data_IF_401037748812
#
_entry.id   IF_401037748812
#
_cell.length_a   1.000
_cell.length_b   1.000
_cell.length_c   1.000
_cell.angle_alpha   90.00
_cell.angle_beta   90.00
_cell.angle_gamma   90.00
#
_symmetry.space_group_name_H-M   'P 1'
#
loop_
_entity.id
_entity.type
_entity.pdbx_description
1 polymer ?
#
# COMPACT_ATOMS: atom_id res chain seq x y z
N UNK A 1 2.45 2.07 -51.23
CA UNK A 1 2.32 2.82 -50.23
C UNK A 1 1.36 2.77 -49.55
N UNK A 2 -0.28 2.28 -49.88
CA UNK A 2 -1.18 2.55 -49.24
C UNK A 2 -1.22 1.88 -47.54
N UNK A 3 -0.51 0.73 -47.55
CA UNK A 3 -0.30 -0.27 -46.83
C UNK A 3 0.50 0.10 -45.62
N UNK A 4 1.80 1.21 -45.89
CA UNK A 4 2.50 1.96 -44.66
C UNK A 4 1.53 2.97 -44.07
N UNK A 5 1.00 3.86 -44.96
CA UNK A 5 -0.17 4.74 -44.59
C UNK A 5 -1.00 4.21 -42.95
N UNK A 6 -1.91 2.84 -43.59
CA UNK A 6 -2.67 2.15 -42.81
C UNK A 6 -1.74 1.66 -41.60
N UNK A 7 -1.14 1.28 -41.82
CA UNK A 7 -0.07 0.31 -40.44
C UNK A 7 0.50 1.67 -39.47
N UNK A 8 0.93 2.75 -39.97
CA UNK A 8 1.03 4.14 -39.43
C UNK A 8 -0.25 4.73 -38.25
N UNK A 9 -1.71 4.65 -39.07
CA UNK A 9 -2.53 5.23 -38.68
C UNK A 9 -3.37 4.00 -37.06
N UNK A 10 -2.65 3.06 -37.40
CA UNK A 10 -3.18 1.83 -36.29
C UNK A 10 -2.05 1.81 -35.11
N UNK A 11 -0.65 2.42 -35.09
CA UNK A 11 0.64 2.66 -34.70
C UNK A 11 0.09 3.67 -33.61
N UNK A 12 -0.36 4.88 -34.01
CA UNK A 12 -1.03 6.38 -33.58
C UNK A 12 -2.00 5.80 -32.86
N UNK A 13 -3.25 5.22 -33.29
CA UNK A 13 -3.99 5.22 -32.03
C UNK A 13 -3.74 4.22 -31.00
N UNK A 14 -3.07 3.40 -31.04
CA UNK A 14 -2.76 2.31 -29.94
C UNK A 14 -1.79 3.20 -28.76
N UNK A 15 -1.05 3.82 -29.74
CA UNK A 15 0.16 4.81 -28.70
C UNK A 15 -0.73 6.52 -28.28
N UNK A 16 -1.91 6.32 -28.29
CA UNK A 16 -2.75 7.22 -28.11
C UNK A 16 -3.76 6.38 -27.01
N UNK A 17 -4.37 5.38 -27.41
CA UNK A 17 -5.13 3.97 -26.32
C UNK A 17 -4.48 4.07 -25.19
N UNK A 18 -2.88 3.92 -25.31
CA UNK A 18 -1.91 3.44 -24.10
C UNK A 18 -1.91 4.49 -23.32
N UNK A 19 -1.77 5.78 -23.83
CA UNK A 19 -1.52 6.98 -22.77
C UNK A 19 -2.67 7.45 -22.49
N UNK A 20 -4.00 7.44 -22.81
CA UNK A 20 -5.05 7.09 -21.90
C UNK A 20 -5.36 6.17 -21.02
N UNK A 21 -4.95 5.33 -21.39
CA UNK A 21 -5.44 3.96 -20.26
C UNK A 21 -4.09 4.67 -18.84
N UNK A 22 -3.01 5.23 -19.50
CA UNK A 22 -2.14 5.30 -18.15
C UNK A 22 -2.38 6.37 -17.65
N UNK A 23 -2.73 7.43 -18.13
CA UNK A 23 -3.50 8.49 -17.35
C UNK A 23 -4.59 8.44 -16.23
N UNK A 24 -5.62 7.03 -17.09
CA UNK A 24 -6.81 6.60 -16.36
C UNK A 24 -6.11 6.04 -14.74
N UNK A 25 -5.44 5.34 -15.07
CA UNK A 25 -4.69 4.46 -14.15
C UNK A 25 -4.05 4.97 -13.01
N UNK A 26 -3.44 6.33 -13.50
CA UNK A 26 -3.06 7.67 -12.68
C UNK A 26 -4.08 8.31 -12.00
N UNK A 27 -5.19 8.74 -12.34
CA UNK A 27 -6.55 8.78 -11.56
C UNK A 27 -6.90 7.82 -10.89
N UNK A 28 -7.23 7.02 -11.05
CA UNK A 28 -7.46 5.51 -10.19
C UNK A 28 -6.84 5.99 -9.03
N UNK A 29 -5.19 5.34 -9.34
CA UNK A 29 -4.60 5.51 -8.00
C UNK A 29 -5.08 7.16 -6.88
N UNK A 30 -4.82 8.44 -7.36
CA UNK A 30 -5.33 9.03 -6.82
C UNK A 30 -6.40 8.99 -6.03
N UNK A 31 -7.17 8.42 -6.78
CA UNK A 31 -9.11 8.29 -6.11
C UNK A 31 -9.00 7.38 -5.09
N UNK A 32 -7.78 6.45 -5.19
CA UNK A 32 -7.83 4.98 -4.56
C UNK A 32 -6.94 5.92 -3.14
N UNK A 33 -6.31 6.47 -3.34
CA UNK A 33 -5.66 7.15 -2.38
C UNK A 33 -6.54 8.14 -1.16
N UNK A 34 -7.11 9.13 -1.80
CA UNK A 34 -7.80 10.30 -1.28
C UNK A 34 -9.20 9.66 -0.79
N UNK A 35 -10.08 8.81 -1.14
CA UNK A 35 -10.72 8.23 -0.64
C UNK A 35 -10.41 7.36 1.11
N UNK A 36 -9.49 7.02 0.84
CA UNK A 36 -9.09 7.03 2.73
C UNK A 36 -8.57 7.58 3.37
N UNK A 37 -7.98 8.57 2.92
CA UNK A 37 -8.05 10.01 4.11
C UNK A 37 -8.90 10.14 4.78
N UNK A 38 -10.34 10.13 4.80
CA UNK A 38 -11.37 10.54 5.04
C UNK A 38 -11.15 10.64 6.68
N UNK A 39 -10.49 9.52 7.43
CA UNK A 39 -10.36 10.13 8.88
C UNK A 39 -9.38 11.08 9.75
N UNK A 40 -8.19 10.98 8.73
CA UNK A 40 -7.15 12.00 8.62
C UNK A 40 -7.16 13.17 8.83
N UNK A 41 -8.39 13.76 8.09
CA UNK A 41 -9.02 15.08 7.36
C UNK A 41 -9.63 15.45 8.31
N UNK A 42 -10.13 14.24 9.16
CA UNK A 42 -11.65 14.79 9.90
C UNK A 42 -11.30 14.75 11.04
N UNK A 43 -10.06 14.01 11.66
CA UNK A 43 -9.62 13.62 13.00
C UNK A 43 -8.43 14.26 13.03
N UNK A 44 -7.41 13.11 14.01
CA UNK A 44 -6.10 13.83 14.14
C UNK A 44 -5.47 12.67 13.40
N UNK A 45 -4.31 12.54 13.19
CA UNK A 45 -2.92 11.37 12.11
C UNK A 45 -3.00 10.67 13.17
N UNK A 46 -3.95 9.92 13.86
CA UNK A 46 -3.12 8.74 14.48
C UNK A 46 -3.90 7.13 14.27
N UNK A 47 -2.98 6.08 14.69
CA UNK A 47 -3.61 5.09 14.53
C UNK A 47 -4.64 4.52 15.25
N UNK A 48 -5.22 3.70 14.57
CA UNK A 48 -7.21 3.65 14.63
C UNK A 48 -7.44 2.23 14.96
N UNK A 49 -8.18 1.43 15.79
CA UNK A 49 -8.73 0.23 16.42
C UNK A 49 -7.32 -0.06 17.35
N UNK A 50 -7.57 -1.82 17.60
CA UNK A 50 -7.15 -2.22 19.30
C UNK A 50 -5.36 -3.00 18.34
N UNK A 51 -5.42 -3.68 17.57
CA UNK A 51 -4.50 -4.32 16.90
C UNK A 51 -3.62 -3.76 16.47
N UNK A 52 -3.62 -2.58 15.42
CA UNK A 52 -2.44 -1.75 14.83
C UNK A 52 -1.41 -1.52 15.60
N UNK A 53 -1.49 -1.24 17.07
CA UNK A 53 -0.84 -0.65 18.27
C UNK A 53 0.43 -1.55 18.35
N UNK A 54 -0.02 -2.78 18.26
CA UNK A 54 0.86 -3.99 18.35
C UNK A 54 2.05 -3.81 17.35
N UNK A 55 1.76 -3.60 15.88
CA UNK A 55 1.98 -3.75 14.66
C UNK A 55 3.29 -2.28 14.88
N UNK A 56 2.27 -1.43 15.31
CA UNK A 56 3.19 -0.38 15.45
C UNK A 56 4.66 -0.09 15.91
N UNK A 57 4.41 -0.58 17.37
CA UNK A 57 5.13 -0.62 18.53
C UNK A 57 6.58 -1.86 18.09
N UNK A 58 6.19 -2.65 16.94
CA UNK A 58 7.12 -3.50 16.27
C UNK A 58 7.78 -2.79 14.98
N UNK A 59 6.77 -2.17 14.85
CA UNK A 59 8.00 -0.78 14.01
C UNK A 59 8.56 -0.05 14.22
N UNK A 60 8.16 0.83 15.30
CA UNK A 60 8.88 1.65 16.08
C UNK A 60 10.53 0.73 16.92
N UNK A 61 10.23 -0.88 17.34
CA UNK A 61 11.45 -1.54 17.50
C UNK A 61 12.08 -1.58 16.70
N UNK A 62 12.01 -2.31 15.57
CA UNK A 62 12.63 -2.40 14.22
C UNK A 62 13.47 -1.23 14.18
N UNK A 63 12.90 -0.18 13.81
CA UNK A 63 13.38 0.70 12.94
C UNK A 63 14.21 1.78 14.06
N UNK A 64 14.48 1.52 15.05
CA UNK A 64 15.72 1.76 16.47
C UNK A 64 16.71 0.87 16.49
N UNK A 65 16.31 -0.90 16.43
CA UNK A 65 17.12 -1.60 16.78
C UNK A 65 17.78 -2.46 15.94
N UNK A 66 17.18 -1.98 14.48
CA UNK A 66 17.28 -2.93 13.30
C UNK A 66 17.00 -4.34 13.07
N UNK A 67 17.16 -4.97 12.07
CA UNK A 67 16.54 -6.18 11.36
C UNK A 67 17.03 -7.40 12.61
N UNK A 68 18.47 -7.48 12.53
CA UNK A 68 18.73 -8.34 13.25
C UNK A 68 18.39 -8.58 14.55
N UNK A 69 18.55 -7.48 15.44
CA UNK A 69 17.38 -7.45 16.97
C UNK A 69 16.34 -7.57 16.70
N UNK A 70 15.38 -7.15 16.01
CA UNK A 70 14.16 -7.25 15.82
C UNK A 70 13.68 -8.91 15.55
N UNK A 71 14.49 -9.57 14.84
CA UNK A 71 14.74 -10.99 14.29
C UNK A 71 14.41 -11.69 15.67
N UNK A 72 15.70 -11.10 16.87
CA UNK A 72 15.85 -12.13 18.34
C UNK A 72 14.93 -11.32 19.41
N UNK A 73 13.96 -10.48 18.71
CA UNK A 73 13.02 -10.10 20.12
C UNK A 73 12.57 -10.39 20.89
N UNK A 74 12.45 -10.64 22.09
CA UNK A 74 12.00 -11.40 23.18
C UNK A 74 11.69 -10.04 23.96
N UNK A 75 10.25 -9.67 24.37
CA UNK A 75 9.39 -8.76 24.70
C UNK A 75 8.94 -9.33 25.89
N UNK A 76 9.89 -8.97 27.19
CA UNK A 76 9.34 -8.91 28.25
C UNK A 76 7.96 -8.04 28.92
N UNK A 77 7.27 -7.56 28.46
CA UNK A 77 6.40 -6.15 28.84
C UNK A 77 4.73 -6.48 28.29
N UNK A 78 5.06 -7.71 27.53
CA UNK A 78 3.62 -8.40 27.68
C UNK A 78 3.47 -9.69 27.71
N UNK A 79 2.29 -10.47 28.11
CA UNK A 79 2.31 -11.96 28.44
C UNK A 79 2.90 -11.57 30.27
N UNK A 80 2.78 -11.15 31.42
CA UNK A 80 3.35 -11.34 32.11
C UNK A 80 2.68 -12.65 32.91
N UNK A 81 4.16 -13.75 33.83
CA UNK A 81 5.47 -13.32 33.83
C UNK A 81 6.09 -14.03 32.40
N UNK A 82 5.39 -14.71 31.59
CA UNK A 82 5.74 -15.49 30.50
C UNK A 82 6.89 -14.73 29.45
N UNK A 83 6.34 -13.63 28.95
CA UNK A 83 7.12 -12.41 27.83
C UNK A 83 6.45 -13.31 26.64
N UNK A 84 6.62 -12.47 25.58
CA UNK A 84 6.41 -13.52 24.10
C UNK A 84 7.53 -12.95 22.93
N UNK A 85 8.13 -14.35 22.25
CA UNK A 85 9.08 -14.05 21.07
C UNK A 85 8.60 -13.33 20.34
N UNK A 86 8.74 -12.23 19.82
CA UNK A 86 8.28 -11.67 18.77
C UNK A 86 8.58 -12.00 17.55
N UNK A 87 10.00 -12.11 17.25
CA UNK A 87 10.39 -12.37 16.26
C UNK A 87 9.61 -13.71 15.47
N UNK A 88 9.45 -14.96 16.09
CA UNK A 88 8.90 -16.10 15.69
C UNK A 88 7.49 -16.35 16.08
N UNK A 89 7.07 -14.95 16.00
CA UNK A 89 5.14 -15.09 16.43
C UNK A 89 4.50 -14.43 15.35
N UNK A 90 5.35 -13.30 14.63
CA UNK A 90 4.65 -11.93 14.02
C UNK A 90 5.00 -12.17 12.84
N UNK A 91 4.23 -11.80 11.84
CA UNK A 91 4.43 -11.94 10.34
C UNK A 91 5.34 -10.48 9.83
N UNK A 92 6.41 -10.75 9.46
CA UNK A 92 7.15 -9.64 9.41
C UNK A 92 6.82 -8.21 8.22
N UNK A 93 6.33 -8.83 7.84
CA UNK A 93 5.72 -8.12 5.84
C UNK A 93 5.73 -6.84 6.58
N UNK A 94 4.40 -6.56 6.88
CA UNK A 94 3.94 -5.22 7.04
C UNK A 94 5.25 -4.45 7.74
N UNK A 95 5.67 -4.72 9.22
CA UNK A 95 6.64 -4.08 9.48
C UNK A 95 7.95 -3.67 8.58
N UNK A 96 8.64 -4.77 7.99
CA UNK A 96 9.78 -4.45 7.09
C UNK A 96 9.07 -3.76 5.94
N UNK A 97 8.23 -3.42 5.45
CA UNK A 97 7.61 -2.61 4.62
C UNK A 97 7.22 -1.43 4.90
N UNK A 98 6.97 -0.61 6.00
CA UNK A 98 6.72 0.22 6.63
C UNK A 98 8.08 0.66 6.97
N UNK A 99 8.98 -0.48 7.70
CA UNK A 99 10.36 -0.18 7.88
C UNK A 99 11.39 0.57 7.03
N UNK A 100 11.46 -0.07 6.03
CA UNK A 100 11.66 0.12 4.80
C UNK A 100 11.42 1.70 3.93
N UNK A 101 10.45 1.85 3.90
CA UNK A 101 9.95 3.16 3.66
C UNK A 101 10.76 4.12 4.28
N UNK A 102 10.48 4.18 5.74
CA UNK A 102 10.44 5.09 6.76
C UNK A 102 12.50 5.14 6.69
N UNK A 103 13.03 4.36 6.27
CA UNK A 103 14.64 3.69 5.84
C UNK A 103 15.18 5.30 5.00
N UNK A 104 14.29 4.83 3.77
CA UNK A 104 13.54 5.61 2.95
C UNK A 104 13.86 6.83 2.66
N UNK A 105 12.96 7.17 3.14
CA UNK A 105 12.70 8.40 3.29
C UNK A 105 13.65 8.92 3.76
N UNK A 106 14.16 8.72 5.25
CA UNK A 106 15.16 9.15 6.14
C UNK A 106 16.30 9.28 5.31
N UNK A 107 16.87 8.41 4.38
CA UNK A 107 18.10 8.54 3.63
C UNK A 107 18.03 9.99 2.56
N UNK A 108 16.43 9.75 2.32
CA UNK A 108 16.28 10.65 1.07
C UNK A 108 16.20 12.38 2.19
N UNK A 109 16.73 12.45 3.67
CA UNK A 109 16.30 13.57 4.59
C UNK A 109 15.20 14.65 4.40
N UNK A 110 13.86 13.40 4.11
CA UNK A 110 12.63 13.34 4.48
C UNK A 110 12.56 13.69 6.10
N UNK A 111 12.30 14.17 6.72
CA UNK A 111 12.16 13.83 8.89
C UNK A 111 10.68 13.53 8.98
N UNK A 112 10.29 12.43 8.32
CA UNK A 112 9.10 12.38 8.71
C UNK A 112 8.88 11.03 9.88
N UNK A 113 8.11 10.94 11.15
CA UNK A 113 7.82 10.55 12.24
C UNK A 113 7.42 9.10 11.53
N UNK A 114 7.99 7.86 12.04
CA UNK A 114 7.24 6.35 11.93
C UNK A 114 5.98 6.07 11.94
N UNK A 115 5.64 7.17 12.61
CA UNK A 115 3.63 7.08 12.90
C UNK A 115 3.13 7.91 12.01
N UNK A 116 3.46 8.34 11.29
CA UNK A 116 3.12 9.18 9.91
C UNK A 116 3.45 8.17 9.07
N UNK A 117 4.52 6.97 8.38
CA UNK A 117 4.61 6.29 7.68
C UNK A 117 3.74 5.11 8.15
N UNK A 118 3.10 4.78 9.50
CA UNK A 118 2.29 3.79 9.07
C UNK A 118 1.06 3.66 8.78
N UNK A 119 0.62 4.77 9.38
CA UNK A 119 -0.94 5.93 9.44
C UNK A 119 -1.07 5.62 7.40
N UNK A 120 -0.09 6.14 6.66
CA UNK A 120 -0.21 6.43 5.27
C UNK A 120 -0.18 5.02 4.42
N UNK A 121 0.65 3.99 5.22
CA UNK A 121 0.96 2.65 4.58
C UNK A 121 -0.09 1.96 3.95
N UNK A 122 -1.67 2.28 4.15
CA UNK A 122 -2.48 1.50 3.80
C UNK A 122 -3.32 2.25 2.79
N UNK A 123 -3.44 3.18 2.60
CA UNK A 123 -3.89 4.31 1.47
C UNK A 123 -2.62 3.79 0.31
N UNK A 124 -1.38 4.03 0.56
CA UNK A 124 -0.10 3.75 -0.34
C UNK A 124 -0.79 2.41 -1.41
N UNK A 125 -0.30 1.32 -0.32
CA UNK A 125 -0.81 0.00 -0.84
C UNK A 125 -2.39 -0.30 -1.46
N UNK A 126 -3.06 0.20 -0.78
CA UNK A 126 -4.64 0.20 -1.70
C UNK A 126 -4.23 1.04 -3.26
N UNK A 127 -3.63 2.40 -3.32
CA UNK A 127 -3.11 2.61 -5.05
C UNK A 127 -2.76 1.20 -5.58
N UNK A 128 -1.56 1.09 -5.20
CA UNK A 128 -0.67 -0.32 -6.14
C UNK A 128 -1.78 -1.70 -5.94
N UNK A 129 -2.55 -1.92 -5.25
CA UNK A 129 -3.72 -2.67 -5.68
C UNK A 129 -4.83 -2.81 -6.58
N UNK A 130 -4.94 -1.63 -6.65
CA UNK A 130 -6.12 -1.19 -7.49
C UNK A 130 -4.70 -0.98 -9.25
N UNK A 131 -3.72 -0.99 -9.31
CA UNK A 131 -2.57 -1.01 -10.05
C UNK A 131 -2.52 -2.94 -10.80
N UNK A 132 -2.15 -3.70 -9.96
CA UNK A 132 -2.18 -4.77 -9.74
C UNK A 132 -3.54 -5.57 -9.93
N UNK A 133 -4.45 -5.17 -10.16
CA UNK A 133 -5.81 -5.70 -10.59
C UNK A 133 -5.82 -5.29 -12.01
N UNK A 134 -5.64 -3.89 -12.45
CA UNK A 134 -5.33 -3.49 -13.63
C UNK A 134 -4.64 -4.59 -14.53
N UNK A 135 -3.20 -4.84 -13.86
CA UNK A 135 -2.45 -5.62 -14.78
C UNK A 135 -3.02 -7.39 -14.58
N UNK A 136 -3.52 -7.77 -13.64
CA UNK A 136 -4.08 -9.01 -13.44
C UNK A 136 -5.08 -9.05 -14.93
N UNK A 137 -5.89 -8.19 -14.73
CA UNK A 137 -7.44 -8.28 -15.52
C UNK A 137 -7.16 -7.97 -16.93
N UNK A 138 -5.60 -7.14 -17.02
CA UNK A 138 -5.68 -6.67 -18.67
C UNK A 138 -4.98 -8.51 -19.18
N UNK A 139 -4.12 -8.95 -18.31
CA UNK A 139 -4.14 -10.46 -18.97
C UNK A 139 -4.93 -11.25 -19.46
N UNK A 140 -5.94 -11.33 -18.80
CA UNK A 140 -7.13 -11.94 -19.05
C UNK A 140 -8.17 -11.92 -20.15
N UNK A 141 -8.72 -10.56 -20.27
CA UNK A 141 -9.54 -9.76 -20.73
C UNK A 141 -9.13 -8.65 -21.64
N UNK A 142 -8.51 -8.23 -21.11
CA UNK A 142 -7.88 -6.52 -22.29
C UNK A 142 -7.87 -5.99 -21.27
N UNK A 143 -7.46 -4.49 -22.02
CA UNK A 143 -6.86 -3.55 -21.39
C UNK A 143 -8.53 -2.25 -20.83
N UNK A 144 -9.49 -2.41 -21.68
CA UNK A 144 -10.77 -1.81 -21.39
C UNK A 144 -11.15 -2.62 -19.94
N UNK A 145 -11.43 -4.26 -19.62
CA UNK A 145 -11.74 -4.64 -18.73
C UNK A 145 -10.75 -4.39 -17.51
N UNK A 146 -9.32 -3.79 -17.39
CA UNK A 146 -8.68 -3.71 -16.69
C UNK A 146 -8.61 -2.36 -15.59
N UNK A 147 -8.80 -1.55 -16.65
CA UNK A 147 -9.51 -0.16 -16.38
C UNK A 147 -10.86 -0.27 -15.01
N UNK A 148 -11.63 -0.88 -15.88
CA UNK A 148 -13.32 -0.67 -14.80
C UNK A 148 -12.57 -1.97 -13.86
N UNK A 149 -11.74 -3.35 -13.60
CA UNK A 149 -11.49 -3.41 -12.54
C UNK A 149 -10.88 -2.57 -11.74
N UNK A 150 -9.56 -2.38 -11.92
CA UNK A 150 -9.22 -1.74 -11.47
C UNK A 150 -9.73 -0.25 -10.55
N UNK A 151 -10.85 0.64 -10.85
CA UNK A 151 -11.64 1.60 -10.54
C UNK A 151 -12.73 1.22 -9.58
N UNK A 152 -13.46 -0.23 -9.92
CA UNK A 152 -14.23 -0.98 -8.64
C UNK A 152 -13.11 -1.57 -7.80
N UNK A 153 -12.41 -2.01 -7.91
CA UNK A 153 -11.33 -2.49 -6.71
C UNK A 153 -11.31 -0.72 -5.89
N UNK A 154 -10.79 0.15 -6.54
CA UNK A 154 -10.28 1.43 -5.86
C UNK A 154 -11.45 2.06 -5.12
N UNK A 155 -12.89 1.63 -5.40
CA UNK A 155 -13.97 2.28 -4.63
C UNK A 155 -15.06 0.80 -3.83
N UNK A 156 -14.23 0.12 -3.82
CA UNK A 156 -15.06 -0.77 -3.06
C UNK A 156 -15.36 -0.77 -1.73
N UNK A 157 -16.31 -0.28 -0.93
CA UNK A 157 -16.32 0.21 0.45
C UNK A 157 -15.81 -1.02 1.50
N UNK A 158 -16.08 -2.11 0.82
CA UNK A 158 -15.66 -3.53 2.13
C UNK A 158 -14.33 -3.75 1.51
N UNK A 159 -13.30 -3.27 0.92
CA UNK A 159 -11.77 -2.94 0.90
C UNK A 159 -11.30 -1.84 1.23
N UNK A 160 -12.37 -0.57 1.08
CA UNK A 160 -11.95 0.44 2.04
C UNK A 160 -11.87 0.36 3.59
N UNK A 161 -12.78 -0.37 4.32
CA UNK A 161 -12.97 -0.09 5.58
C UNK A 161 -11.72 -1.22 6.21
N UNK A 162 -10.98 -1.93 5.30
CA UNK A 162 -9.31 -2.27 6.14
C UNK A 162 -8.28 -1.40 5.90
N UNK A 163 -8.45 -0.71 4.80
CA UNK A 163 -7.35 0.02 4.46
C UNK A 163 -7.68 1.71 4.42
N UNK A 164 -8.17 2.09 5.08
CA UNK A 164 -8.42 3.58 5.63
C UNK A 164 -6.89 4.20 6.34
N UNK A 165 -6.67 5.04 5.95
CA UNK A 165 -5.57 5.67 6.45
C UNK A 165 -5.69 5.49 8.16
N UNK A 166 -4.60 4.98 8.91
CA UNK A 166 -4.58 4.77 10.08
C UNK A 166 -4.95 3.62 10.41
N UNK A 167 -5.41 2.82 10.15
CA UNK A 167 -5.43 1.67 10.27
C UNK A 167 -4.54 0.26 9.31
N UNK A 168 -3.15 0.77 10.15
CA UNK A 168 -2.19 -0.09 10.03
C UNK A 168 -1.86 -1.33 10.27
N UNK A 169 -3.14 -2.45 9.69
CA UNK A 169 -3.52 -4.29 9.70
C UNK A 169 -2.27 -4.74 8.95
N UNK A 170 -2.41 -6.05 8.82
CA UNK A 170 -1.73 -6.79 7.72
C UNK A 170 -2.48 -7.04 6.33
N UNK A 171 -3.88 -6.68 6.52
CA UNK A 171 -4.63 -6.84 5.47
C UNK A 171 -4.15 -5.40 4.08
N UNK A 172 -3.75 -4.68 4.96
CA UNK A 172 -3.50 -2.88 4.16
C UNK A 172 -2.35 -3.51 3.13
N UNK A 173 -1.32 -4.59 3.59
CA UNK A 173 -0.78 -5.04 2.71
C UNK A 173 -0.88 -6.17 1.64
N UNK A 174 -1.52 -7.29 2.54
CA UNK A 174 -1.58 -8.56 1.80
C UNK A 174 -2.65 -8.25 0.34
N UNK A 175 -3.48 -7.45 0.46
CA UNK A 175 -4.36 -7.52 -0.30
C UNK A 175 -3.92 -7.22 -1.93
N UNK A 176 -2.81 -6.33 -2.16
CA UNK A 176 -1.31 -5.99 -3.26
C UNK A 176 -0.51 -7.07 -3.56
N UNK A 177 -0.11 -7.60 -2.22
CA UNK A 177 0.95 -8.74 -1.81
C UNK A 177 0.69 -10.44 -2.91
#
# INVERSE_FOLDING_TARGET
>A
MAASETANGSSLRHAFGNVLAFFILILIGVLAFSIRLFSVIKYESVIHEFDPYFNYRVTQYLTKNGIYDFWNWFDDRTWYPLGRVIGGTVYPGLTLTAGTIWWVLNSLNVPLTVETVCVFTAPIFSAFAAWATYLLTKEVKGSGAGLTAALLLAMVPSYISRSVAGSYDNEAVAIFA
#
